data_IF_318997368421
#
_entry.id   IF_318997368421
#
_cell.length_a   1.000
_cell.length_b   1.000
_cell.length_c   1.000
_cell.angle_alpha   90.00
_cell.angle_beta   90.00
_cell.angle_gamma   90.00
#
_symmetry.space_group_name_H-M   'P 1'
#
loop_
_entity.id
_entity.type
_entity.pdbx_description
1 polymer ?
#
# COMPACT_ATOMS: atom_id res chain seq x y z
N UNK A 1 -28.24 -26.97 -8.38
CA UNK A 1 -27.59 -25.89 -7.91
C UNK A 1 -26.28 -25.27 -8.06
N UNK A 2 -25.40 -24.54 -8.95
CA UNK A 2 -23.79 -24.54 -9.46
C UNK A 2 -23.92 -23.97 -8.29
N UNK A 3 -22.86 -24.25 -7.89
CA UNK A 3 -22.04 -24.01 -6.16
C UNK A 3 -21.50 -22.23 -6.79
N UNK A 4 -21.59 -21.20 -6.40
CA UNK A 4 -21.35 -20.14 -6.88
C UNK A 4 -19.99 -19.83 -7.07
N UNK A 5 -18.84 -19.07 -7.82
CA UNK A 5 -17.60 -19.46 -7.64
C UNK A 5 -17.39 -17.75 -6.74
N UNK A 6 -16.42 -18.12 -5.90
CA UNK A 6 -15.82 -17.11 -4.86
C UNK A 6 -14.45 -16.93 -4.88
N UNK A 7 -13.99 -15.81 -4.53
CA UNK A 7 -12.96 -15.36 -4.42
C UNK A 7 -12.08 -15.38 -2.94
N UNK A 8 -10.72 -15.44 -2.54
CA UNK A 8 -10.20 -15.61 -1.70
C UNK A 8 -8.44 -14.63 -2.09
N UNK A 9 -8.62 -13.71 -0.86
CA UNK A 9 -7.04 -13.37 -1.04
C UNK A 9 -6.22 -14.28 -0.38
N UNK A 10 -5.52 -14.79 -0.73
CA UNK A 10 -4.06 -15.73 -0.81
C UNK A 10 -3.03 -15.44 -0.38
N UNK A 11 -1.83 -15.74 0.82
CA UNK A 11 -0.72 -15.43 1.32
C UNK A 11 -1.05 -13.75 2.00
N UNK A 12 0.16 -13.67 2.33
CA UNK A 12 0.39 -12.40 2.81
C UNK A 12 0.82 -10.96 1.69
N UNK A 13 1.28 -9.73 1.81
CA UNK A 13 1.21 -9.25 1.04
C UNK A 13 2.90 -8.67 1.01
N UNK A 14 3.14 -8.86 -0.65
CA UNK A 14 4.45 -7.37 -1.07
C UNK A 14 3.92 -6.46 -0.40
N UNK A 15 4.72 -5.87 -0.25
CA UNK A 15 5.34 -4.40 0.17
C UNK A 15 6.29 -3.32 -0.31
N UNK A 16 5.48 -2.16 -0.74
CA UNK A 16 6.76 -1.11 -1.21
C UNK A 16 6.05 -0.07 -0.44
N UNK A 17 7.41 1.01 -0.18
CA UNK A 17 7.26 1.95 0.37
C UNK A 17 8.35 3.13 -0.06
N UNK A 18 7.61 3.96 -0.94
CA UNK A 18 8.01 4.90 -1.23
C UNK A 18 8.11 6.49 -0.89
N UNK A 19 9.09 7.14 -0.42
CA UNK A 19 9.66 8.62 -0.13
C UNK A 19 10.01 9.39 -1.19
N UNK A 20 9.90 10.40 -1.09
CA UNK A 20 10.32 11.53 -2.08
C UNK A 20 10.34 11.26 -3.30
N UNK A 21 9.16 10.14 -4.00
CA UNK A 21 9.21 9.88 -5.25
C UNK A 21 10.18 8.53 -5.69
N UNK A 22 10.84 8.31 -4.57
CA UNK A 22 12.01 7.15 -5.12
C UNK A 22 11.32 5.61 -4.25
N UNK A 23 11.73 4.56 -4.63
CA UNK A 23 11.45 3.10 -3.80
C UNK A 23 12.45 3.40 -2.71
N UNK A 24 12.03 3.66 -1.54
CA UNK A 24 12.67 3.26 -0.08
C UNK A 24 13.42 1.90 -0.04
N UNK A 25 12.39 0.91 0.15
CA UNK A 25 12.90 -0.53 0.36
C UNK A 25 11.20 -1.33 -0.31
N UNK A 26 11.36 -2.64 -0.51
CA UNK A 26 10.35 -3.69 -0.55
C UNK A 26 10.89 -4.70 0.44
N UNK A 27 9.34 -5.26 0.66
CA UNK A 27 9.40 -6.31 1.10
C UNK A 27 8.94 -8.03 0.77
N UNK A 28 8.89 -8.84 0.12
CA UNK A 28 8.10 -9.91 -0.08
C UNK A 28 8.16 -10.90 0.88
N UNK A 29 8.41 -10.86 1.97
CA UNK A 29 8.49 -12.19 2.87
C UNK A 29 7.50 -11.74 4.41
N UNK A 30 6.87 -11.08 4.10
CA UNK A 30 6.08 -10.77 5.16
C UNK A 30 4.95 -11.61 5.53
N UNK A 31 5.13 -12.24 7.01
CA UNK A 31 4.46 -12.85 7.62
C UNK A 31 2.99 -12.53 8.44
N UNK A 32 3.10 -11.45 8.21
CA UNK A 32 1.47 -11.19 8.80
C UNK A 32 1.45 -9.68 8.09
N UNK A 33 0.59 -9.20 7.28
CA UNK A 33 -0.30 -8.16 6.86
C UNK A 33 -1.67 -7.79 7.42
N UNK A 34 -1.95 -6.44 8.05
CA UNK A 34 -3.24 -6.38 8.49
C UNK A 34 -3.35 -4.88 8.29
N UNK A 35 -4.69 -4.40 7.88
CA UNK A 35 -5.09 -3.00 7.63
C UNK A 35 -6.69 -2.86 9.04
N UNK A 36 -6.09 -2.35 9.22
CA UNK A 36 -7.03 -1.57 10.21
C UNK A 36 -7.98 -0.27 9.82
N UNK A 37 -9.29 -0.53 10.07
CA UNK A 37 -10.16 0.77 10.03
C UNK A 37 -11.62 1.03 10.62
N UNK A 38 -10.73 2.02 11.67
CA UNK A 38 -11.78 2.45 12.48
C UNK A 38 -12.83 3.49 12.61
N UNK A 39 -13.42 3.63 13.17
CA UNK A 39 -14.05 5.12 13.59
C UNK A 39 -14.61 5.34 14.54
N UNK A 40 -14.74 6.62 15.23
CA UNK A 40 -15.07 6.86 16.74
C UNK A 40 -17.16 7.22 16.56
N UNK A 41 -17.22 6.31 17.76
CA UNK A 41 -18.79 6.79 17.50
C UNK A 41 -19.22 7.70 18.58
N UNK A 42 -20.10 8.56 18.67
CA UNK A 42 -20.75 10.11 19.54
C UNK A 42 -22.04 9.43 19.45
N UNK A 43 -22.73 9.47 20.73
CA UNK A 43 -24.73 9.48 21.02
C UNK A 43 -25.11 10.89 21.57
N UNK A 44 -25.82 11.40 21.03
CA UNK A 44 -26.81 12.72 20.95
C UNK A 44 -27.72 11.93 22.11
N UNK A 45 -27.87 12.24 23.45
CA UNK A 45 -28.85 11.68 24.26
C UNK A 45 -29.47 12.75 24.60
N UNK A 46 -31.15 12.34 25.14
CA UNK A 46 -31.82 13.44 25.34
C UNK A 46 -33.38 12.54 26.03
N UNK A 47 -34.08 13.55 26.38
CA UNK A 47 -35.31 13.39 27.03
C UNK A 47 -35.78 12.61 28.17
N UNK A 48 -36.49 12.56 28.95
CA UNK A 48 -36.64 11.65 29.80
C UNK A 48 -36.56 9.96 29.93
N UNK A 49 -35.05 9.47 30.50
CA UNK A 49 -34.72 8.71 30.27
C UNK A 49 -33.70 8.78 29.95
N UNK A 50 -33.18 9.87 29.64
CA UNK A 50 -31.77 9.86 28.91
C UNK A 50 -31.46 8.95 27.41
N UNK A 51 -32.54 8.66 26.74
CA UNK A 51 -32.44 8.19 25.56
C UNK A 51 -31.56 8.29 24.35
N UNK A 52 -30.74 7.43 23.77
CA UNK A 52 -30.06 8.06 22.79
C UNK A 52 -31.04 8.59 21.37
N UNK A 53 -31.25 9.52 20.82
CA UNK A 53 -31.81 10.45 19.95
C UNK A 53 -31.06 10.10 18.55
N UNK A 54 -29.99 10.05 18.65
CA UNK A 54 -28.84 9.97 17.37
C UNK A 54 -27.68 9.54 17.42
N UNK A 55 -27.37 8.79 16.57
CA UNK A 55 -25.53 7.89 16.42
C UNK A 55 -24.87 8.63 15.49
N UNK A 56 -23.89 9.11 15.49
CA UNK A 56 -22.81 9.27 14.42
C UNK A 56 -21.35 9.24 14.72
N UNK A 57 -21.03 9.28 13.49
CA UNK A 57 -19.58 8.29 13.26
C UNK A 57 -18.48 9.23 12.81
N UNK A 58 -17.51 9.62 13.26
CA UNK A 58 -16.58 10.58 12.95
C UNK A 58 -15.27 10.02 13.13
N UNK A 59 -13.75 10.87 12.68
CA UNK A 59 -12.65 10.47 13.32
C UNK A 59 -12.02 8.81 12.68
N UNK A 60 -12.40 8.83 11.24
CA UNK A 60 -11.77 7.75 10.86
C UNK A 60 -10.19 7.42 10.49
N UNK A 61 -10.17 6.28 11.22
CA UNK A 61 -8.54 5.94 11.32
C UNK A 61 -7.80 4.61 10.26
N UNK A 62 -7.22 4.44 10.03
CA UNK A 62 -6.60 3.43 8.93
C UNK A 62 -5.25 3.35 9.48
N UNK A 63 -5.20 1.99 9.86
CA UNK A 63 -3.64 1.72 10.58
C UNK A 63 -2.93 0.06 9.96
N UNK A 64 -2.28 0.27 8.70
CA UNK A 64 -1.88 -0.71 8.77
C UNK A 64 -0.58 -1.14 9.34
N UNK A 65 -0.38 -2.53 9.19
CA UNK A 65 0.55 -3.27 10.45
C UNK A 65 1.36 -4.23 9.12
N UNK A 66 2.37 -4.04 9.17
CA UNK A 66 3.32 -4.97 8.74
C UNK A 66 4.43 -6.21 9.38
N UNK A 67 4.20 -7.50 9.72
CA UNK A 67 5.43 -7.98 10.21
C UNK A 67 6.43 -8.59 8.84
N UNK A 68 7.52 -8.37 8.78
CA UNK A 68 8.30 -9.14 7.57
C UNK A 68 9.62 -10.24 8.59
N UNK A 69 9.75 -11.04 7.91
CA UNK A 69 10.72 -12.44 8.57
C UNK A 69 11.89 -11.68 8.65
N UNK A 70 12.32 -11.00 6.90
CA UNK A 70 13.32 -10.20 6.54
C UNK A 70 14.35 -8.97 7.39
N UNK A 71 15.55 -9.14 7.67
CA UNK A 71 16.14 -8.15 8.14
C UNK A 71 16.38 -7.09 7.06
N UNK A 72 15.88 -6.07 7.26
CA UNK A 72 15.73 -4.58 6.37
C UNK A 72 16.48 -3.25 7.34
N UNK A 73 17.79 -2.84 7.05
CA UNK A 73 17.85 -1.81 7.54
C UNK A 73 17.89 -0.52 6.93
N UNK A 74 16.94 -0.53 5.75
CA UNK A 74 16.49 0.88 5.10
C UNK A 74 14.97 1.30 5.86
N UNK A 75 14.14 -0.31 6.12
CA UNK A 75 13.00 -0.15 6.81
C UNK A 75 13.15 0.55 8.10
N UNK A 76 14.33 -0.32 8.90
CA UNK A 76 14.44 0.38 10.26
C UNK A 76 14.55 1.95 10.18
N UNK A 77 15.86 2.61 8.95
CA UNK A 77 16.01 3.78 8.90
C UNK A 77 15.22 4.65 8.20
N UNK A 78 13.24 4.04 7.70
CA UNK A 78 12.58 4.75 7.25
C UNK A 78 11.81 5.10 8.71
N UNK A 79 11.89 4.33 9.32
CA UNK A 79 11.41 3.98 10.75
C UNK A 79 11.49 4.90 11.97
N UNK A 80 13.10 5.12 11.86
CA UNK A 80 13.95 6.22 12.69
C UNK A 80 13.61 7.80 11.83
N UNK A 81 13.35 7.49 10.70
CA UNK A 81 13.19 9.35 9.66
C UNK A 81 15.02 9.60 9.85
N UNK A 82 15.99 8.77 10.15
CA UNK A 82 17.27 8.72 9.53
C UNK A 82 17.79 8.19 8.48
N UNK A 83 19.04 8.27 7.72
CA UNK A 83 19.98 8.12 6.77
C UNK A 83 20.97 6.99 7.25
N UNK A 84 20.97 5.71 6.38
CA UNK A 84 22.00 4.80 6.55
C UNK A 84 23.48 5.37 6.17
N UNK A 85 24.33 5.74 7.27
CA UNK A 85 25.66 5.79 6.58
C UNK A 85 26.19 4.94 6.03
N UNK A 86 27.14 5.05 5.16
CA UNK A 86 28.14 3.80 4.50
C UNK A 86 29.89 4.29 4.52
N UNK A 87 30.28 3.41 5.01
CA UNK A 87 31.85 3.91 5.33
C UNK A 87 32.99 3.06 6.41
N UNK A 88 33.64 3.58 6.57
CA UNK A 88 34.88 3.31 7.55
C UNK A 88 34.41 4.12 8.82
N UNK A 89 34.27 3.36 9.87
CA UNK A 89 33.88 3.13 11.16
C UNK A 89 34.54 2.39 12.33
N UNK A 90 34.49 2.75 13.18
CA UNK A 90 34.67 1.59 14.12
C UNK A 90 33.84 0.33 14.50
N UNK A 91 33.96 -0.86 14.50
CA UNK A 91 33.07 -1.77 14.99
C UNK A 91 33.73 -2.78 15.86
N UNK A 92 33.09 -3.66 16.91
CA UNK A 92 33.63 -4.23 17.92
C UNK A 92 34.07 -5.88 17.48
N UNK A 93 34.77 -6.77 17.58
CA UNK A 93 35.05 -7.65 17.57
C UNK A 93 34.72 -8.33 19.31
N UNK A 94 33.56 -8.82 19.95
CA UNK A 94 33.12 -9.33 20.79
C UNK A 94 33.60 -10.77 20.93
N UNK A 95 34.25 -11.26 22.46
CA UNK A 95 34.61 -12.61 22.55
C UNK A 95 35.22 -13.23 21.54
N UNK A 96 36.10 -12.39 20.60
CA UNK A 96 36.90 -13.72 19.79
C UNK A 96 37.46 -14.47 20.74
N UNK A 97 37.66 -15.65 20.16
CA UNK A 97 38.81 -17.40 21.19
C UNK A 97 39.60 -16.75 20.26
N UNK A 98 41.04 -16.41 20.91
CA UNK A 98 42.39 -16.26 20.55
C UNK A 98 43.11 -17.25 21.39
N UNK A 99 44.03 -18.08 20.70
CA UNK A 99 44.97 -19.16 21.20
C UNK A 99 46.75 -18.05 21.06
N UNK A 100 47.03 -18.51 22.54
CA UNK A 100 48.07 -17.59 22.99
C UNK A 100 49.23 -18.78 22.92
N UNK A 101 50.37 -18.51 22.11
CA UNK A 101 51.52 -19.02 22.31
C UNK A 101 52.86 -18.28 22.58
N UNK A 102 53.43 -18.77 24.00
CA UNK A 102 53.99 -17.70 24.70
C UNK A 102 54.11 -16.60 25.55
N UNK A 103 52.37 -16.35 25.77
CA UNK A 103 51.76 -15.09 25.90
C UNK A 103 51.09 -14.25 24.40
N UNK A 104 51.52 -14.88 23.59
CA UNK A 104 50.98 -14.03 22.17
C UNK A 104 50.35 -14.27 21.48
N UNK A 105 49.41 -13.66 21.25
CA UNK A 105 47.87 -14.27 20.35
C UNK A 105 47.78 -13.41 18.97
N UNK A 106 47.30 -13.19 17.98
CA UNK A 106 46.96 -12.79 16.71
C UNK A 106 45.79 -12.90 16.59
N UNK A 107 45.28 -11.51 16.64
CA UNK A 107 43.89 -10.70 16.47
C UNK A 107 43.25 -11.21 14.87
N UNK A 108 41.86 -11.49 14.30
CA UNK A 108 41.35 -11.12 13.63
C UNK A 108 41.22 -10.36 12.57
N UNK A 109 41.18 -9.28 13.80
CA UNK A 109 41.43 -7.63 12.50
C UNK A 109 42.56 -6.94 13.20
N UNK A 110 42.93 -5.66 12.63
CA UNK A 110 43.69 -4.78 13.28
C UNK A 110 43.01 -3.59 14.32
N UNK A 111 43.12 -4.03 15.47
CA UNK A 111 42.78 -3.32 16.75
C UNK A 111 42.86 -2.00 16.82
N UNK A 112 42.08 -1.00 17.06
CA UNK A 112 41.80 0.37 16.97
C UNK A 112 41.73 0.41 18.85
N UNK A 113 42.99 0.91 19.48
CA UNK A 113 42.75 1.10 20.79
C UNK A 113 43.20 0.01 21.82
N UNK A 114 42.70 -0.15 22.96
CA UNK A 114 42.93 -1.19 24.00
C UNK A 114 41.82 -2.10 24.01
N UNK A 115 42.71 -3.21 23.56
CA UNK A 115 42.00 -4.90 23.68
C UNK A 115 41.90 -5.51 25.38
N UNK A 116 40.41 -5.47 25.29
CA UNK A 116 39.86 -6.47 26.93
C UNK A 116 39.88 -8.00 26.55
N UNK A 117 41.10 -8.35 27.49
CA UNK A 117 41.23 -9.57 27.03
C UNK A 117 40.43 -10.42 28.61
N UNK A 118 39.65 -11.31 28.46
CA UNK A 118 39.23 -12.59 29.75
C UNK A 118 39.93 -13.42 29.54
N UNK A 119 40.42 -14.05 30.62
CA UNK A 119 40.97 -15.30 30.84
C UNK A 119 40.03 -16.23 31.08
N UNK A 120 40.25 -17.70 31.10
CA UNK A 120 39.82 -18.75 31.75
C UNK A 120 39.15 -18.67 33.28
N UNK A 121 39.97 -18.07 33.67
CA UNK A 121 39.69 -17.92 35.36
C UNK A 121 38.52 -17.24 35.90
N UNK A 122 37.90 -15.94 34.54
CA UNK A 122 36.90 -15.12 34.37
C UNK A 122 37.75 -13.48 34.40
N UNK A 123 39.11 -13.51 35.20
CA UNK A 123 39.63 -12.36 34.94
C UNK A 123 39.64 -11.51 33.73
N UNK A 124 39.51 -10.55 34.23
CA UNK A 124 39.58 -9.14 33.03
C UNK A 124 41.13 -8.22 32.90
N UNK A 125 41.27 -8.34 32.37
CA UNK A 125 42.66 -7.30 31.94
C UNK A 125 42.31 -6.59 30.36
N UNK A 126 43.41 -5.21 30.69
CA UNK A 126 43.58 -4.62 29.74
C UNK A 126 44.83 -4.45 28.83
N UNK A 127 44.74 -4.59 27.54
CA UNK A 127 46.29 -4.74 26.93
C UNK A 127 46.49 -3.97 25.65
N UNK A 128 47.59 -3.09 25.60
CA UNK A 128 47.57 -2.48 23.89
C UNK A 128 48.04 -3.40 22.94
N UNK A 129 47.40 -3.47 21.84
CA UNK A 129 47.61 -4.40 20.41
C UNK A 129 49.24 -3.89 20.41
N UNK A 130 49.72 -4.78 19.43
CA UNK A 130 51.35 -4.58 19.02
C UNK A 130 51.07 -5.03 17.61
N UNK A 131 52.34 -5.01 16.85
CA UNK A 131 52.46 -5.68 15.45
C UNK A 131 51.56 -5.02 14.65
N UNK A 132 51.45 -3.30 14.50
CA UNK A 132 50.90 -2.76 13.93
C UNK A 132 48.91 -3.30 14.37
N UNK A 133 48.95 -3.39 15.60
CA UNK A 133 47.75 -4.13 15.66
C UNK A 133 46.58 -5.47 15.73
N UNK A 134 47.66 -6.03 15.44
CA UNK A 134 46.88 -7.12 14.59
C UNK A 134 47.59 -8.27 16.00
N UNK A 135 48.65 -8.49 17.13
CA UNK A 135 48.92 -9.01 17.91
C UNK A 135 48.79 -8.59 19.35
N UNK A 136 48.46 -9.47 20.33
CA UNK A 136 48.54 -9.39 21.49
C UNK A 136 49.46 -9.96 22.53
N UNK A 137 49.84 -9.27 23.71
CA UNK A 137 51.23 -10.13 24.35
C UNK A 137 50.41 -10.13 25.95
N UNK A 138 49.92 -11.47 26.30
CA UNK A 138 49.29 -11.65 27.93
C UNK A 138 50.09 -12.34 28.24
N UNK A 139 51.19 -12.10 29.28
CA UNK A 139 51.90 -12.72 30.20
C UNK A 139 52.72 -13.89 29.09
N UNK A 140 53.56 -15.10 29.59
CA UNK A 140 54.54 -15.96 29.38
C UNK A 140 53.71 -17.29 29.32
N UNK A 141 52.43 -17.36 29.40
CA UNK A 141 51.44 -18.34 29.09
C UNK A 141 50.79 -18.86 27.90
N UNK A 142 50.98 -20.63 27.86
CA UNK A 142 49.93 -20.92 26.23
C UNK A 142 48.42 -21.04 27.12
N UNK A 143 47.68 -20.17 26.59
CA UNK A 143 46.44 -20.22 26.94
C UNK A 143 45.44 -19.84 26.13
N UNK A 144 44.15 -20.69 25.92
CA UNK A 144 43.16 -20.26 25.22
C UNK A 144 42.64 -18.57 26.11
N UNK A 145 42.49 -17.18 25.08
CA UNK A 145 41.75 -16.53 26.00
C UNK A 145 40.53 -15.84 24.81
N UNK A 146 39.34 -15.10 25.79
CA UNK A 146 38.31 -14.62 24.81
C UNK A 146 38.73 -12.54 24.42
N UNK A 147 38.42 -12.20 23.57
CA UNK A 147 38.94 -10.93 23.23
C UNK A 147 37.92 -10.26 22.68
N UNK A 148 38.05 -8.87 23.23
CA UNK A 148 36.97 -7.73 22.82
C UNK A 148 37.97 -6.34 22.46
N UNK A 149 37.55 -5.69 21.39
CA UNK A 149 38.33 -4.69 21.02
C UNK A 149 37.65 -3.99 19.88
N UNK A 150 38.17 -2.93 19.26
CA UNK A 150 37.28 -1.78 18.78
C UNK A 150 38.46 -2.28 16.81
N UNK A 151 37.69 -2.39 15.64
CA UNK A 151 38.69 -2.61 14.75
C UNK A 151 37.74 -1.36 13.84
N UNK A 152 38.67 -1.37 12.96
CA UNK A 152 37.94 0.36 11.70
C UNK A 152 37.45 -1.10 10.22
N UNK A 153 36.57 -0.53 9.63
CA UNK A 153 35.48 -1.43 9.06
C UNK A 153 35.08 -0.41 7.78
N UNK A 154 34.64 -1.01 6.90
CA UNK A 154 33.56 -0.49 6.45
C UNK A 154 31.96 -1.30 7.06
N UNK A 155 31.09 -0.21 7.17
CA UNK A 155 30.06 -0.48 7.79
C UNK A 155 28.53 0.10 7.24
N UNK A 156 27.52 -0.88 7.61
CA UNK A 156 26.27 0.27 7.14
C UNK A 156 25.83 0.49 8.61
N UNK A 157 25.42 1.73 9.05
CA UNK A 157 25.14 2.66 10.41
C UNK A 157 23.90 3.34 9.89
N UNK A 158 23.33 2.49 11.32
CA UNK A 158 21.69 3.23 11.32
C UNK A 158 21.99 4.31 12.80
N UNK A 159 21.85 5.45 12.88
CA UNK A 159 22.04 6.51 14.05
C UNK A 159 20.12 6.71 14.56
N UNK A 160 20.09 6.40 15.37
CA UNK A 160 19.07 6.55 16.51
C UNK A 160 19.44 7.98 17.23
N UNK A 161 18.60 9.11 17.04
CA UNK A 161 18.94 10.14 17.37
C UNK A 161 17.56 10.68 18.18
N UNK A 162 17.55 11.86 19.23
CA UNK A 162 16.28 12.28 19.81
C UNK A 162 15.44 13.37 18.87
N UNK A 163 15.75 13.49 18.11
CA UNK A 163 15.20 14.68 17.00
C UNK A 163 14.82 14.26 16.06
N UNK A 164 15.30 12.85 15.10
CA UNK A 164 14.44 12.55 14.46
C UNK A 164 12.92 11.98 14.42
N UNK A 165 13.06 12.52 13.11
CA UNK A 165 11.05 11.99 13.11
C UNK A 165 10.58 11.07 12.15
N UNK A 166 9.84 9.79 12.20
CA UNK A 166 9.78 8.92 11.18
C UNK A 166 8.91 9.67 10.14
N UNK A 167 9.32 8.53 9.05
CA UNK A 167 9.51 9.47 7.71
C UNK A 167 7.90 9.40 7.27
N UNK A 168 7.18 10.21 6.26
CA UNK A 168 5.93 9.81 5.46
C UNK A 168 6.16 9.59 4.21
N UNK A 169 5.53 8.65 4.04
CA UNK A 169 5.68 8.33 2.47
C UNK A 169 4.16 7.49 1.89
N UNK A 170 4.62 6.66 0.75
CA UNK A 170 3.52 6.27 0.68
C UNK A 170 3.95 4.67 0.41
N UNK A 171 2.72 3.93 0.42
CA UNK A 171 2.64 2.68 1.08
C UNK A 171 2.13 1.48 -0.10
N UNK A 172 2.29 0.92 -0.60
CA UNK A 172 1.90 -0.19 -1.98
C UNK A 172 1.73 -1.58 -0.89
N UNK A 173 0.66 -2.21 -0.53
CA UNK A 173 0.98 -3.73 -0.79
C UNK A 173 0.11 -4.13 -1.38
N UNK A 174 0.49 -5.65 -2.06
CA UNK A 174 -0.37 -6.19 -3.13
C UNK A 174 -0.20 -7.68 -2.84
N UNK A 175 -1.28 -8.23 -2.71
CA UNK A 175 -1.82 -9.63 -2.34
C UNK A 175 -2.43 -10.48 -3.05
N UNK A 176 -2.36 -11.48 -3.45
CA UNK A 176 -3.25 -12.64 -4.49
C UNK A 176 -4.65 -12.41 -4.54
N UNK A 177 -5.24 -12.49 -5.82
CA UNK A 177 -6.48 -12.73 -5.09
C UNK A 177 -6.86 -14.10 -6.09
N UNK A 178 -7.33 -15.52 -5.75
CA UNK A 178 -7.55 -16.58 -5.79
C UNK A 178 -9.14 -17.26 -5.97
N UNK A 179 -9.47 -17.58 -7.01
CA UNK A 179 -10.65 -17.98 -7.19
C UNK A 179 -11.09 -19.75 -7.26
N UNK A 180 -11.91 -19.94 -6.10
CA UNK A 180 -12.26 -21.78 -6.35
C UNK A 180 -11.86 -22.65 -7.00
N UNK A 181 -12.38 -22.10 -8.36
CA UNK A 181 -12.47 -22.73 -9.22
C UNK A 181 -11.47 -22.62 -10.57
N UNK A 182 -10.85 -21.38 -10.77
CA UNK A 182 -9.79 -21.01 -11.47
C UNK A 182 -8.17 -21.12 -11.30
N UNK A 183 -7.91 -20.91 -10.21
CA UNK A 183 -6.84 -20.34 -9.36
C UNK A 183 -6.23 -19.36 -9.10
N UNK A 184 -5.19 -18.43 -9.35
CA UNK A 184 -5.00 -16.98 -9.43
C UNK A 184 -6.01 -16.67 -10.38
N UNK A 185 -6.74 -15.21 -9.99
CA UNK A 185 -7.31 -14.68 -11.02
C UNK A 185 -7.27 -12.71 -11.19
N UNK A 186 -6.33 -13.09 -10.37
CA UNK A 186 -5.56 -11.05 -10.24
C UNK A 186 -5.20 -11.15 -9.22
N UNK A 187 -4.61 -10.01 -8.68
CA UNK A 187 -4.31 -9.23 -7.56
C UNK A 187 -5.22 -8.18 -6.73
N UNK A 188 -5.03 -7.87 -5.53
CA UNK A 188 -5.38 -6.71 -4.93
C UNK A 188 -4.69 -6.19 -4.47
N UNK A 189 -4.43 -4.67 -5.03
CA UNK A 189 -3.69 -3.51 -4.44
C UNK A 189 -3.89 -3.07 -3.45
N UNK A 190 -3.69 -2.42 -2.16
CA UNK A 190 -4.01 -1.63 -1.17
C UNK A 190 -2.84 -0.46 -1.39
N UNK A 191 -3.18 1.19 -1.64
CA UNK A 191 -2.30 2.25 -2.01
C UNK A 191 -2.59 3.15 -0.84
N UNK A 192 -1.40 3.59 0.38
CA UNK A 192 -1.87 4.47 1.29
C UNK A 192 -0.59 6.13 0.46
N UNK A 193 -1.55 6.48 0.30
CA UNK A 193 -0.79 7.89 -0.76
C UNK A 193 0.51 8.51 0.28
N UNK A 194 -0.36 8.53 1.73
CA UNK A 194 0.16 9.44 2.90
C UNK A 194 0.48 8.54 4.11
N UNK A 195 1.59 7.67 4.01
CA UNK A 195 1.50 6.79 5.69
C UNK A 195 2.73 7.31 5.94
N UNK A 196 2.61 7.72 7.71
CA UNK A 196 3.17 7.58 8.43
C UNK A 196 3.53 6.79 9.70
N UNK A 197 5.18 6.14 8.88
CA UNK A 197 5.02 5.37 10.43
C UNK A 197 5.27 5.47 11.70
N UNK A 198 5.18 4.76 12.49
CA UNK A 198 5.10 4.93 13.86
C UNK A 198 6.01 5.45 14.76
N UNK A 199 7.31 5.15 14.51
CA UNK A 199 8.52 5.40 14.96
C UNK A 199 9.23 4.29 15.76
N UNK A 200 7.88 3.46 15.98
CA UNK A 200 8.38 2.46 17.04
C UNK A 200 8.88 0.97 16.02
N UNK A 201 9.80 0.51 17.00
CA UNK A 201 10.03 -0.80 16.26
C UNK A 201 10.74 -1.73 17.22
N UNK A 202 10.89 -3.18 17.29
CA UNK A 202 11.02 -4.01 18.43
C UNK A 202 12.32 -5.14 16.86
N UNK A 203 13.33 -5.49 17.71
CA UNK A 203 14.44 -6.17 17.68
C UNK A 203 14.56 -7.25 18.49
N UNK A 204 13.72 -8.32 18.94
CA UNK A 204 14.06 -9.57 19.26
C UNK A 204 15.09 -10.47 18.98
N UNK A 205 15.83 -10.68 19.35
CA UNK A 205 17.02 -12.07 19.08
C UNK A 205 16.78 -12.76 20.14
N UNK A 206 16.02 -13.90 19.61
CA UNK A 206 15.94 -15.11 19.96
C UNK A 206 17.21 -16.30 20.17
N UNK A 207 17.34 -17.33 20.93
CA UNK A 207 18.02 -18.40 20.22
C UNK A 207 17.21 -19.65 19.39
N UNK A 208 16.07 -19.28 19.21
CA UNK A 208 15.30 -20.98 18.91
C UNK A 208 14.19 -20.13 17.64
N UNK A 209 14.47 -18.49 17.78
CA UNK A 209 13.21 -17.71 17.10
C UNK A 209 13.61 -17.21 15.69
N UNK A 210 12.67 -16.74 14.53
CA UNK A 210 13.04 -15.91 13.77
C UNK A 210 13.10 -14.41 13.89
N UNK A 211 14.16 -13.51 13.99
CA UNK A 211 13.85 -12.29 14.30
C UNK A 211 12.48 -11.64 13.47
N UNK A 212 11.49 -10.68 13.87
CA UNK A 212 10.77 -10.23 12.80
C UNK A 212 11.14 -8.46 12.91
N UNK A 213 11.08 -8.09 11.98
CA UNK A 213 10.13 -6.78 11.98
C UNK A 213 9.37 -6.18 11.46
N UNK A 214 8.40 -5.51 12.39
CA UNK A 214 7.10 -4.83 12.95
C UNK A 214 7.09 -3.46 11.94
N UNK A 215 6.21 -3.31 11.12
CA UNK A 215 6.25 -1.85 11.04
C UNK A 215 4.71 -1.54 10.94
N UNK A 216 4.45 -0.64 12.05
CA UNK A 216 3.28 -0.27 12.47
C UNK A 216 3.54 1.19 11.46
N UNK A 217 1.56 1.99 11.54
CA UNK A 217 1.61 3.03 11.45
C UNK A 217 0.19 3.83 10.93
N UNK A 218 -0.08 5.10 10.70
CA UNK A 218 -1.36 5.62 10.17
C UNK A 218 -1.38 6.64 9.21
N UNK A 219 -2.45 6.01 7.83
CA UNK A 219 -2.83 6.86 7.00
C UNK A 219 -2.99 8.00 7.54
N UNK A 220 -2.61 8.91 6.40
CA UNK A 220 -2.80 10.10 6.90
C UNK A 220 -3.71 11.13 5.67
N UNK A 221 -4.59 11.62 6.05
CA UNK A 221 -5.81 11.69 4.69
C UNK A 221 -4.94 12.83 3.33
N UNK A 222 -4.77 12.41 2.53
CA UNK A 222 -4.57 13.41 1.34
C UNK A 222 -5.88 14.37 0.84
N UNK A 223 -6.34 15.49 0.34
CA UNK A 223 -7.12 16.34 -0.12
C UNK A 223 -7.05 15.71 -1.67
N UNK A 224 -8.31 15.40 -2.31
CA UNK A 224 -8.66 15.51 -3.39
C UNK A 224 -8.00 15.89 -4.51
N UNK A 225 -8.10 15.92 -5.91
CA UNK A 225 -7.34 16.48 -6.65
C UNK A 225 -8.18 17.82 -7.05
N UNK A 226 -9.76 18.04 -6.82
CA UNK A 226 -10.79 18.99 -6.27
C UNK A 226 -11.20 19.20 -5.09
N UNK A 227 -11.57 20.08 -5.02
CA UNK A 227 -12.49 20.14 -3.73
C UNK A 227 -14.06 19.84 -3.38
N UNK A 228 -14.13 18.93 -4.83
CA UNK A 228 -15.30 18.07 -4.24
C UNK A 228 -14.97 16.60 -4.57
N UNK A 229 -13.94 16.17 -4.41
CA UNK A 229 -13.22 14.94 -3.74
C UNK A 229 -12.75 15.20 -2.28
N UNK A 230 -13.87 14.31 -1.89
CA UNK A 230 -13.23 14.16 -0.12
C UNK A 230 -11.44 14.03 0.14
N UNK A 231 -10.96 14.06 1.04
CA UNK A 231 -9.94 13.39 1.77
C UNK A 231 -9.90 11.98 1.63
N UNK A 232 -8.88 11.40 0.85
CA UNK A 232 -8.94 10.08 0.74
C UNK A 232 -7.17 9.46 1.62
N UNK A 233 -7.42 8.51 2.14
CA UNK A 233 -6.85 7.42 3.28
C UNK A 233 -5.79 6.36 2.51
N UNK A 234 -6.33 5.84 1.82
CA UNK A 234 -6.21 4.39 0.94
C UNK A 234 -7.19 4.28 -0.27
N UNK A 235 -6.22 3.66 -0.81
CA UNK A 235 -7.42 3.24 -1.97
C UNK A 235 -7.22 1.18 -1.90
N UNK A 236 -8.10 0.93 -2.88
CA UNK A 236 -8.27 -0.84 -2.50
C UNK A 236 -8.53 -1.06 -4.01
N UNK A 237 -7.54 -1.53 -4.69
CA UNK A 237 -7.88 -2.19 -6.13
C UNK A 237 -7.44 -3.34 -6.97
N UNK A 238 -8.44 -3.77 -7.45
CA UNK A 238 -8.75 -5.18 -7.67
C UNK A 238 -8.08 -4.78 -9.15
N UNK A 239 -6.64 -5.75 -9.46
CA UNK A 239 -6.22 -6.23 -10.63
C UNK A 239 -6.37 -7.33 -11.08
N UNK A 240 -7.21 -7.74 -11.92
CA UNK A 240 -7.56 -8.89 -12.53
C UNK A 240 -6.66 -9.44 -13.53
N UNK A 241 -5.99 -10.56 -13.67
CA UNK A 241 -5.11 -11.18 -14.45
C UNK A 241 -5.00 -11.42 -15.44
N UNK A 242 -6.85 -11.38 -16.23
CA UNK A 242 -7.68 -11.20 -17.47
C UNK A 242 -8.69 -9.89 -17.25
N UNK A 243 -8.74 -8.90 -18.15
CA UNK A 243 -9.31 -8.25 -18.78
C UNK A 243 -11.03 -8.76 -18.72
N UNK A 244 -11.05 -8.49 -17.06
CA UNK A 244 -12.97 -8.51 -16.93
C UNK A 244 -13.40 -7.26 -16.63
N UNK A 245 -14.58 -7.18 -17.56
CA UNK A 245 -15.55 -5.85 -17.68
C UNK A 245 -16.83 -6.42 -17.05
N UNK A 246 -17.37 -6.11 -15.90
CA UNK A 246 -18.50 -5.95 -15.37
C UNK A 246 -19.52 -5.21 -16.27
N UNK A 247 -20.37 -6.38 -16.44
CA UNK A 247 -21.51 -6.42 -17.95
C UNK A 247 -22.26 -4.71 -17.55
N UNK A 248 -22.52 -4.38 -18.38
CA UNK A 248 -23.68 -3.44 -18.40
C UNK A 248 -24.96 -3.95 -17.98
N UNK A 249 -25.83 -3.89 -17.02
CA UNK A 249 -27.05 -4.83 -16.68
C UNK A 249 -27.75 -4.03 -17.43
N UNK A 250 -28.27 -2.43 -17.63
CA UNK A 250 -28.86 -1.80 -18.14
C UNK A 250 -28.60 -0.36 -18.82
N UNK A 251 -29.03 0.78 -19.16
CA UNK A 251 -28.74 1.96 -19.82
C UNK A 251 -29.65 3.13 -19.53
N UNK A 252 -28.91 4.13 -19.57
CA UNK A 252 -29.90 5.55 -19.58
C UNK A 252 -29.14 6.27 -20.46
N UNK A 253 -30.45 7.36 -20.88
CA UNK A 253 -30.41 8.03 -22.09
C UNK A 253 -30.39 9.80 -21.67
N UNK A 254 -29.53 10.20 -22.11
CA UNK A 254 -29.93 11.66 -21.86
C UNK A 254 -29.61 12.56 -23.06
N UNK A 255 -30.72 13.43 -22.87
CA UNK A 255 -31.88 13.79 -22.09
C UNK A 255 -32.90 13.14 -22.64
N UNK A 256 -34.22 12.23 -21.02
CA UNK A 256 -34.94 11.02 -21.52
C UNK A 256 -36.13 11.81 -22.66
N UNK A 257 -36.29 12.91 -22.46
CA UNK A 257 -37.46 13.89 -23.30
C UNK A 257 -36.31 15.28 -23.86
N UNK A 258 -37.11 15.23 -25.41
CA UNK A 258 -36.53 15.97 -25.81
C UNK A 258 -37.35 17.12 -26.83
N UNK A 259 -37.20 18.63 -26.99
CA UNK A 259 -38.16 19.29 -27.55
C UNK A 259 -37.12 19.84 -28.92
N UNK A 260 -36.92 20.20 -29.93
CA UNK A 260 -36.49 20.63 -31.20
C UNK A 260 -37.13 21.48 -32.48
N UNK A 261 -36.84 22.69 -32.40
CA UNK A 261 -37.57 22.87 -33.81
C UNK A 261 -37.07 22.34 -34.79
N UNK A 262 -37.91 22.32 -35.63
CA UNK A 262 -38.04 21.45 -37.22
C UNK A 262 -36.68 22.52 -37.80
N UNK A 263 -35.32 21.31 -38.45
CA UNK A 263 -34.21 21.41 -38.64
C UNK A 263 -32.70 21.39 -37.69
N UNK A 264 -33.49 21.26 -36.29
CA UNK A 264 -32.37 21.47 -35.40
C UNK A 264 -32.29 19.58 -35.17
N UNK A 265 -30.78 19.84 -34.45
CA UNK A 265 -29.81 18.71 -33.77
C UNK A 265 -29.69 18.54 -32.45
N UNK A 266 -29.39 17.73 -31.84
CA UNK A 266 -29.16 17.41 -30.52
C UNK A 266 -28.79 16.09 -30.40
N UNK A 267 -27.48 15.92 -29.32
CA UNK A 267 -27.08 14.33 -29.35
C UNK A 267 -27.25 13.99 -28.11
N UNK A 268 -27.57 12.39 -27.94
CA UNK A 268 -27.90 11.55 -26.81
C UNK A 268 -26.67 11.53 -26.41
N UNK A 269 -26.14 11.33 -25.04
CA UNK A 269 -25.89 10.45 -24.58
C UNK A 269 -26.52 8.99 -23.42
N UNK A 270 -25.54 8.02 -23.62
CA UNK A 270 -25.66 6.71 -23.05
C UNK A 270 -24.53 6.72 -21.77
N UNK A 271 -25.11 6.17 -20.86
CA UNK A 271 -25.18 6.01 -19.21
C UNK A 271 -25.52 4.25 -19.35
N UNK A 272 -24.34 3.52 -19.45
CA UNK A 272 -24.17 2.25 -18.94
C UNK A 272 -24.03 2.16 -17.13
N UNK A 273 -25.26 1.32 -16.63
CA UNK A 273 -25.77 1.08 -15.54
C UNK A 273 -25.22 -0.29 -15.02
N UNK A 274 -24.11 -0.58 -14.02
CA UNK A 274 -23.22 -1.93 -14.50
C UNK A 274 -24.05 -2.43 -12.77
N UNK A 275 -25.07 -2.08 -12.22
CA UNK A 275 -25.98 -2.32 -11.43
C UNK A 275 -24.65 -2.46 -9.37
N UNK A 276 -25.52 -2.81 -8.30
CA UNK A 276 -24.97 -3.07 -7.28
C UNK A 276 -24.12 -1.85 -6.95
N UNK A 277 -22.81 -1.79 -6.45
CA UNK A 277 -22.06 0.04 -5.87
C UNK A 277 -20.98 0.05 -6.81
N UNK A 278 -21.20 -0.77 -8.07
CA UNK A 278 -20.11 0.02 -9.29
C UNK A 278 -20.46 0.91 -10.14
N UNK A 279 -19.61 1.89 -10.34
CA UNK A 279 -19.76 3.34 -10.74
C UNK A 279 -20.41 3.13 -12.49
N UNK A 280 -21.22 3.59 -12.94
CA UNK A 280 -21.27 3.76 -14.24
C UNK A 280 -20.98 3.92 -15.46
N UNK A 281 -21.09 3.82 -16.20
CA UNK A 281 -19.53 3.92 -18.01
C UNK A 281 -20.92 4.47 -18.64
N UNK A 282 -20.02 5.57 -19.19
CA UNK A 282 -20.53 6.08 -20.27
C UNK A 282 -20.24 5.33 -21.56
N UNK A 283 -21.03 4.96 -22.47
CA UNK A 283 -21.04 4.10 -23.42
C UNK A 283 -20.88 5.64 -24.84
N UNK A 284 -20.25 4.61 -25.49
CA UNK A 284 -19.82 5.02 -27.12
C UNK A 284 -21.12 5.21 -27.63
N UNK A 285 -21.95 6.34 -27.84
CA UNK A 285 -22.82 6.20 -28.71
C UNK A 285 -22.97 5.37 -30.03
N UNK A 286 -21.32 5.16 -30.38
CA UNK A 286 -21.28 4.23 -31.76
C UNK A 286 -21.06 3.05 -31.78
N UNK A 287 -21.52 2.26 -30.36
CA UNK A 287 -21.51 1.22 -29.73
C UNK A 287 -23.30 0.19 -29.66
N UNK A 288 -23.78 1.92 -29.65
CA UNK A 288 -25.89 1.50 -29.58
C UNK A 288 -25.89 1.43 -30.88
N UNK A 289 -26.98 1.54 -30.68
CA UNK A 289 -28.37 1.15 -32.04
C UNK A 289 -29.48 1.78 -31.68
N UNK A 290 -29.61 3.01 -32.88
CA UNK A 290 -30.79 3.62 -32.80
C UNK A 290 -31.80 3.42 -33.68
N UNK A 291 -33.11 3.76 -33.21
CA UNK A 291 -33.99 3.67 -34.21
C UNK A 291 -35.03 4.69 -34.03
N UNK A 292 -35.96 5.25 -34.76
CA UNK A 292 -36.67 6.09 -34.62
C UNK A 292 -38.08 5.79 -34.89
N UNK A 293 -39.27 5.93 -34.24
CA UNK A 293 -40.57 5.25 -34.59
C UNK A 293 -40.78 5.71 -36.06
N UNK A 294 -41.31 7.44 -35.79
CA UNK A 294 -41.74 8.36 -36.68
C UNK A 294 -40.47 8.85 -37.48
N UNK A 295 -39.51 8.19 -38.36
CA UNK A 295 -38.58 9.34 -39.37
C UNK A 295 -39.02 10.48 -39.97
N UNK A 296 -40.48 10.52 -39.99
CA UNK A 296 -40.79 11.45 -41.18
C UNK A 296 -40.99 13.06 -40.20
N UNK A 297 -40.93 12.95 -38.46
CA UNK A 297 -40.79 13.59 -37.37
C UNK A 297 -39.59 13.67 -36.96
N UNK A 298 -38.91 12.80 -36.62
CA UNK A 298 -37.32 12.62 -36.00
C UNK A 298 -36.69 11.71 -37.01
N UNK A 299 -35.18 11.70 -37.46
CA UNK A 299 -34.18 10.60 -37.48
C UNK A 299 -32.92 11.06 -36.31
N UNK A 300 -32.47 10.01 -35.95
CA UNK A 300 -31.55 9.46 -35.37
C UNK A 300 -30.26 8.65 -36.28
N UNK A 301 -29.24 9.31 -36.04
CA UNK A 301 -28.24 9.14 -36.94
C UNK A 301 -27.34 7.83 -35.72
N UNK A 302 -26.29 6.97 -36.63
CA UNK A 302 -25.48 5.86 -35.39
C UNK A 302 -24.58 6.93 -35.00
N UNK A 303 -24.13 8.58 -34.54
CA UNK A 303 -23.34 8.76 -33.36
C UNK A 303 -24.21 9.13 -32.46
N UNK A 304 -25.97 8.66 -32.36
CA UNK A 304 -26.86 9.29 -31.51
C UNK A 304 -27.61 11.15 -31.60
N UNK A 305 -27.07 11.38 -32.75
CA UNK A 305 -27.35 12.65 -32.68
C UNK A 305 -28.97 12.70 -33.74
N UNK A 306 -29.50 13.13 -32.88
CA UNK A 306 -31.06 12.98 -33.17
C UNK A 306 -31.29 14.39 -34.20
N UNK A 307 -32.22 14.64 -35.09
CA UNK A 307 -32.54 15.61 -36.10
C UNK A 307 -33.98 15.87 -36.29
N UNK A 308 -34.75 16.58 -35.90
CA UNK A 308 -35.91 17.31 -36.44
C UNK A 308 -36.18 17.02 -38.02
N UNK A 309 -37.17 16.78 -38.04
CA UNK A 309 -37.75 16.47 -39.57
C UNK A 309 -39.17 17.30 -40.18
N UNK A 310 -40.02 17.18 -38.90
CA UNK A 310 -41.62 17.63 -39.18
C UNK A 310 -42.09 17.95 -37.96
N UNK A 311 -42.94 18.69 -38.02
CA UNK A 311 -43.59 19.13 -36.30
C UNK A 311 -44.60 17.47 -35.83
N UNK A 312 -44.72 17.17 -35.17
CA UNK A 312 -44.52 16.49 -33.94
C UNK A 312 -44.22 15.51 -33.03
N UNK A 313 -44.38 14.02 -32.83
CA UNK A 313 -43.82 13.36 -31.67
C UNK A 313 -43.11 12.09 -32.25
N UNK A 314 -42.34 11.97 -32.08
CA UNK A 314 -41.34 10.58 -32.19
C UNK A 314 -40.96 9.94 -30.99
N UNK A 315 -40.67 8.10 -30.80
CA UNK A 315 -40.28 8.05 -30.04
C UNK A 315 -38.85 7.09 -30.26
N UNK A 316 -36.97 7.31 -29.98
CA UNK A 316 -36.29 6.95 -30.38
C UNK A 316 -35.89 6.03 -29.46
N UNK A 317 -35.74 5.00 -29.62
CA UNK A 317 -35.44 3.52 -29.15
C UNK A 317 -33.62 3.43 -29.43
N UNK A 318 -33.08 3.44 -27.95
CA UNK A 318 -31.59 3.10 -28.03
C UNK A 318 -31.17 1.73 -27.41
N UNK A 319 -30.61 1.06 -27.76
CA UNK A 319 -30.02 -0.62 -27.78
C UNK A 319 -28.62 -0.94 -27.49
N UNK A 320 -28.14 -1.35 -26.40
CA UNK A 320 -27.11 -1.80 -26.03
C UNK A 320 -27.08 -3.19 -25.94
N UNK A 321 -26.25 -4.16 -26.27
CA UNK A 321 -26.60 -5.25 -25.65
C UNK A 321 -28.07 -5.84 -25.31
N UNK A 322 -28.26 -6.09 -24.54
CA UNK A 322 -30.07 -6.57 -24.59
C UNK A 322 -30.19 -5.31 -23.29
N UNK A 323 -29.55 -4.39 -22.97
CA UNK A 323 -29.96 -3.52 -22.68
C UNK A 323 -30.92 -2.35 -23.54
N UNK A 324 -32.22 -1.66 -22.98
CA UNK A 324 -33.22 -0.83 -24.01
C UNK A 324 -33.66 0.46 -22.99
N UNK A 325 -33.41 1.87 -23.67
CA UNK A 325 -33.77 3.04 -23.13
C UNK A 325 -34.41 3.67 -24.17
N UNK A 326 -35.30 4.61 -23.93
CA UNK A 326 -36.18 5.37 -24.97
C UNK A 326 -36.13 7.02 -24.58
N UNK A 327 -35.84 7.81 -25.96
CA UNK A 327 -36.11 9.33 -25.68
C UNK A 327 -37.15 9.69 -26.43
N UNK A 328 -38.04 10.26 -25.94
CA UNK A 328 -39.59 11.11 -26.20
C UNK A 328 -38.99 12.75 -27.23
N UNK A 329 -38.97 12.52 -28.24
CA UNK A 329 -38.88 13.58 -29.13
C UNK A 329 -39.67 14.62 -30.15
N UNK A 330 -40.39 15.60 -29.29
CA UNK A 330 -41.23 16.50 -29.62
C UNK A 330 -40.64 17.73 -30.81
N UNK A 331 -41.13 17.58 -31.70
CA UNK A 331 -40.77 19.07 -32.88
C UNK A 331 -41.44 20.26 -32.96
N UNK A 332 -41.35 21.03 -32.98
CA UNK A 332 -42.51 22.04 -33.31
C UNK A 332 -41.82 22.75 -34.38
N UNK A 333 -42.85 23.67 -34.90
CA UNK A 333 -42.22 24.28 -36.33
C UNK A 333 -41.19 25.78 -35.91
#
# INVERSE_FOLDING_TARGET
MGKKSKDFLVSTADVAFIYNGMLAFTGTTSLNTSISVSMEDQEITGGKGNKTLYKYKYGRKVEPSIEMAEWNLQFLAANVGTTIFEGLKDAFAVAECVTLTKGVGTLKHKAVGDVFVEKGDGSTIKVAATGTGSTITVGEVDDTVNVTYQYNTTVKRLTIDAESTPLVGELILTADKHNNKKGKVGEVQIDVPSFQLSGTFDISLESSGNTTTKLDGSALAVDGATCEDGSVYAYITEVPSEASSIAVADIAVTPAVLSLKKSATAPLSVIGIKGGLYSNVEIDPTECKFDSETKATATVDANGIVKAVAAGSSIVTVKYGDATDVVKVTVTE
#
